data_IF_231929232050
#
_entry.id   IF_231929232050
#
_cell.length_a   1.000
_cell.length_b   1.000
_cell.length_c   1.000
_cell.angle_alpha   90.00
_cell.angle_beta   90.00
_cell.angle_gamma   90.00
#
_symmetry.space_group_name_H-M   'P 1'
#
loop_
_entity.id
_entity.type
_entity.pdbx_description
1 polymer ?
#
# COMPACT_ATOMS: atom_id res chain seq x y z
N UNK A 1 12.35 25.88 28.86
CA UNK A 1 13.29 26.06 27.16
C UNK A 1 13.27 24.37 26.66
N UNK A 2 13.34 23.49 27.19
CA UNK A 2 13.53 22.53 26.98
C UNK A 2 12.06 21.70 26.68
N UNK A 3 10.67 21.94 27.46
CA UNK A 3 9.31 21.04 27.52
C UNK A 3 8.50 22.38 26.34
N UNK A 4 8.86 23.18 25.34
CA UNK A 4 8.38 24.24 24.53
C UNK A 4 8.60 23.23 23.27
N UNK A 5 9.78 23.11 22.71
CA UNK A 5 9.95 22.49 21.84
C UNK A 5 9.26 20.98 21.63
N UNK A 6 8.66 20.10 22.75
CA UNK A 6 9.02 18.98 22.62
C UNK A 6 6.58 19.03 22.37
N UNK A 7 6.22 19.67 22.51
CA UNK A 7 4.73 20.15 22.24
C UNK A 7 4.40 20.53 20.77
N UNK A 8 5.84 21.30 20.20
CA UNK A 8 5.48 21.83 18.73
C UNK A 8 5.62 20.67 17.67
N UNK A 9 6.81 19.90 18.24
CA UNK A 9 6.70 18.52 17.44
C UNK A 9 6.28 17.35 17.25
N UNK A 10 5.40 17.64 18.49
CA UNK A 10 3.93 16.18 18.74
C UNK A 10 2.70 16.85 17.70
N UNK A 11 2.42 17.62 17.27
CA UNK A 11 1.64 18.54 17.16
C UNK A 11 1.24 18.17 15.20
N UNK A 12 2.59 17.82 14.85
CA UNK A 12 2.53 17.55 13.43
C UNK A 12 2.75 15.79 13.02
N UNK A 13 2.83 15.03 14.08
CA UNK A 13 3.13 13.71 13.43
C UNK A 13 1.74 13.00 12.64
N UNK A 14 1.64 12.71 11.63
CA UNK A 14 0.51 11.73 11.03
C UNK A 14 0.88 10.60 11.75
N UNK A 15 0.04 10.01 12.19
CA UNK A 15 0.33 8.53 12.74
C UNK A 15 -1.39 7.76 11.84
N UNK A 16 -1.08 6.99 11.49
CA UNK A 16 -1.73 5.42 10.57
C UNK A 16 -1.98 4.23 10.99
N UNK A 17 -2.40 3.45 10.62
CA UNK A 17 -2.82 1.61 10.42
C UNK A 17 -3.07 1.19 9.24
N UNK A 18 -2.48 -0.06 9.27
CA UNK A 18 -2.80 -0.96 8.50
C UNK A 18 -4.41 -1.36 8.07
N UNK A 19 -5.04 -1.10 6.75
CA UNK A 19 -6.45 -1.48 6.96
C UNK A 19 -6.34 -2.75 6.19
N UNK A 20 -7.17 -3.65 6.21
CA UNK A 20 -8.06 -4.33 5.01
C UNK A 20 -8.80 -3.59 3.89
N UNK A 21 -8.88 -3.91 2.72
CA UNK A 21 -10.04 -3.51 1.59
C UNK A 21 -10.54 -4.56 1.14
N UNK A 22 -10.97 -5.91 1.98
CA UNK A 22 -11.92 -6.79 1.39
C UNK A 22 -13.23 -6.15 1.64
N UNK A 23 -13.42 -5.18 2.07
CA UNK A 23 -15.05 -5.05 2.56
C UNK A 23 -15.09 -3.55 1.21
N UNK A 24 -14.22 -2.66 0.38
CA UNK A 24 -14.24 -1.79 -0.57
C UNK A 24 -13.40 -0.98 0.03
N UNK A 25 -13.06 0.11 -0.65
CA UNK A 25 -12.09 0.89 -0.03
C UNK A 25 -12.46 2.65 0.08
N UNK A 26 -14.25 2.40 0.06
CA UNK A 26 -14.78 3.74 0.39
C UNK A 26 -14.98 3.35 2.09
N UNK A 27 -15.41 1.81 2.45
CA UNK A 27 -15.40 1.45 3.97
C UNK A 27 -14.06 1.59 4.47
N UNK A 28 -13.22 1.19 3.93
CA UNK A 28 -12.10 0.83 4.64
C UNK A 28 -11.87 2.69 5.29
N UNK A 29 -11.47 3.44 4.08
CA UNK A 29 -11.47 5.40 4.42
C UNK A 29 -12.31 5.85 5.72
N UNK A 30 -13.71 5.06 5.50
CA UNK A 30 -14.94 5.38 6.60
C UNK A 30 -14.09 5.05 8.00
N UNK A 31 -13.88 3.43 8.11
CA UNK A 31 -13.16 2.96 9.29
C UNK A 31 -11.63 3.77 10.20
N UNK A 32 -11.11 4.48 8.92
CA UNK A 32 -9.87 5.11 9.18
C UNK A 32 -10.55 6.36 10.40
N UNK A 33 -11.48 6.95 9.40
CA UNK A 33 -12.01 8.35 10.05
C UNK A 33 -12.30 7.78 11.47
N UNK A 34 -13.30 6.92 11.51
CA UNK A 34 -14.23 6.27 12.53
C UNK A 34 -12.71 5.92 13.90
N UNK A 35 -11.94 6.20 13.34
CA UNK A 35 -10.57 5.20 14.55
C UNK A 35 -9.81 6.27 14.84
N UNK A 36 -10.51 8.05 14.35
CA UNK A 36 -9.22 8.73 14.09
C UNK A 36 -8.02 8.81 13.86
N UNK A 37 -7.57 8.21 12.90
CA UNK A 37 -5.90 8.05 12.50
C UNK A 37 -6.09 9.14 11.18
N UNK A 38 -4.97 9.22 10.96
CA UNK A 38 -4.33 10.57 10.04
C UNK A 38 -4.29 9.81 8.88
N UNK A 39 -4.20 8.81 8.25
CA UNK A 39 -3.50 8.28 7.05
C UNK A 39 -3.93 6.25 7.28
N UNK A 40 -3.53 5.70 6.02
CA UNK A 40 -3.46 4.43 6.51
C UNK A 40 -2.70 4.17 5.71
N UNK A 41 -2.19 2.50 5.61
CA UNK A 41 -1.44 1.54 4.86
C UNK A 41 -2.65 0.59 4.12
N UNK A 42 -2.62 0.08 2.81
CA UNK A 42 -3.56 -0.62 2.59
C UNK A 42 -2.43 -1.99 1.42
N UNK A 43 -2.94 -3.10 1.13
CA UNK A 43 -2.45 -3.78 -0.02
C UNK A 43 -3.32 -3.45 -0.98
N UNK A 44 -2.36 -3.31 -1.98
CA UNK A 44 -2.86 -2.94 -3.40
C UNK A 44 -3.81 -4.28 -3.89
N UNK A 45 -3.77 -4.86 -3.94
CA UNK A 45 -4.68 -6.00 -3.83
C UNK A 45 -4.68 -7.47 -2.61
N UNK A 46 -4.95 -8.22 -2.93
CA UNK A 46 -4.98 -9.81 -1.71
C UNK A 46 -3.30 -10.28 -2.21
N UNK A 47 -2.94 -9.96 -0.66
CA UNK A 47 -1.21 -10.04 -0.36
C UNK A 47 -0.69 -11.41 -1.09
N UNK A 48 -1.85 -12.46 -0.76
CA UNK A 48 -1.56 -13.81 -1.19
C UNK A 48 -1.90 -14.36 -2.37
N UNK A 49 -2.94 -13.62 -3.37
CA UNK A 49 -2.96 -13.87 -4.65
C UNK A 49 -3.42 -12.51 -5.60
N UNK A 50 -3.63 -12.86 -6.49
CA UNK A 50 -3.59 -12.00 -8.08
C UNK A 50 -4.88 -11.23 -7.67
N UNK A 51 -5.88 -11.30 -7.34
CA UNK A 51 -7.49 -11.02 -7.39
C UNK A 51 -7.88 -10.16 -6.43
N UNK A 52 -8.32 -8.77 -7.44
CA UNK A 52 -8.47 -7.87 -7.55
C UNK A 52 -9.98 -7.10 -7.41
N UNK A 53 -10.48 -6.88 -7.34
CA UNK A 53 -12.05 -6.09 -7.96
C UNK A 53 -11.58 -4.70 -7.96
N UNK A 54 -11.43 -4.12 -8.96
CA UNK A 54 -11.46 -2.35 -9.26
C UNK A 54 -12.33 -1.75 -8.51
N UNK A 55 -12.50 -0.61 -7.99
CA UNK A 55 -13.32 0.47 -7.64
C UNK A 55 -13.72 1.21 -8.72
N UNK A 56 -15.57 1.08 -8.72
CA UNK A 56 -16.23 2.04 -9.87
C UNK A 56 -15.71 3.71 -9.75
N UNK A 57 -15.98 4.54 -10.75
CA UNK A 57 -15.75 5.84 -10.59
C UNK A 57 -16.09 6.21 -9.49
N UNK A 58 -17.53 6.06 -8.96
CA UNK A 58 -18.10 6.50 -8.19
C UNK A 58 -17.63 6.43 -6.50
N UNK A 59 -16.89 4.99 -6.67
CA UNK A 59 -16.10 4.26 -5.10
C UNK A 59 -15.08 4.95 -5.24
N UNK A 60 -14.75 5.38 -6.30
CA UNK A 60 -12.80 6.39 -6.30
C UNK A 60 -13.43 7.84 -5.89
N UNK A 61 -14.44 8.52 -6.13
CA UNK A 61 -14.34 9.54 -6.13
C UNK A 61 -14.83 9.94 -4.45
N UNK A 62 -15.63 8.84 -4.21
CA UNK A 62 -16.11 9.02 -2.98
C UNK A 62 -14.99 8.91 -1.70
N UNK A 63 -14.33 7.55 -2.06
CA UNK A 63 -12.86 8.10 -1.59
C UNK A 63 -12.04 8.81 -1.25
N UNK A 64 -11.72 10.06 -2.40
CA UNK A 64 -10.64 11.19 -2.68
C UNK A 64 -11.49 12.12 -1.60
N UNK A 65 -13.31 11.68 -1.63
CA UNK A 65 -13.97 13.09 -1.15
C UNK A 65 -13.68 12.65 0.56
N UNK A 66 -13.88 11.34 0.58
CA UNK A 66 -13.83 11.10 2.61
C UNK A 66 -12.51 11.86 2.57
N UNK A 67 -11.27 11.06 1.71
CA UNK A 67 -9.35 11.37 2.11
C UNK A 67 -9.85 13.00 2.49
N UNK A 68 -10.30 14.05 1.41
CA UNK A 68 -10.04 15.11 1.44
C UNK A 68 -10.49 15.74 2.40
N UNK A 69 -11.94 15.36 3.11
CA UNK A 69 -12.86 16.20 4.19
C UNK A 69 -12.04 15.60 5.45
N UNK A 70 -11.71 14.11 5.33
CA UNK A 70 -10.75 13.88 6.83
C UNK A 70 -9.66 14.73 6.57
N UNK A 71 -9.26 15.06 6.06
CA UNK A 71 -7.73 15.89 5.93
C UNK A 71 -6.58 14.59 6.18
N UNK A 72 -6.83 13.46 5.46
CA UNK A 72 -5.59 12.35 5.63
C UNK A 72 -4.61 12.46 4.58
N UNK A 73 -3.00 12.46 5.54
CA UNK A 73 -1.81 12.78 5.47
C UNK A 73 -1.77 11.23 4.34
N UNK A 74 -0.39 11.33 3.81
CA UNK A 74 0.46 10.26 2.66
C UNK A 74 -0.64 8.88 3.14
N UNK A 75 -1.16 7.81 1.66
CA UNK A 75 -1.13 6.72 1.95
C UNK A 75 -0.65 5.85 1.68
N UNK A 76 -0.06 5.19 1.99
CA UNK A 76 0.78 3.73 1.02
C UNK A 76 0.30 2.56 0.50
N UNK A 77 0.16 2.40 -0.37
CA UNK A 77 -0.25 1.21 -0.87
C UNK A 77 0.63 0.17 -0.75
N UNK A 78 0.99 -1.13 -0.42
CA UNK A 78 1.90 -2.21 -0.14
C UNK A 78 1.96 -3.32 -1.48
N UNK A 79 2.95 -4.02 -2.40
CA UNK A 79 2.35 -4.47 -3.35
C UNK A 79 1.97 -6.17 -2.74
N UNK A 80 1.71 -7.04 -3.33
CA UNK A 80 1.42 -8.64 -3.14
C UNK A 80 2.54 -9.12 -2.84
N UNK A 81 2.94 -10.06 -1.70
CA UNK A 81 4.28 -10.28 -1.59
C UNK A 81 4.65 -11.97 -2.71
N UNK A 82 3.47 -12.02 -3.66
CA UNK A 82 3.52 -12.82 -4.96
C UNK A 82 4.95 -12.37 -5.88
N UNK A 83 4.52 -10.82 -5.82
CA UNK A 83 5.16 -10.33 -6.76
C UNK A 83 6.21 -10.07 -6.90
N UNK A 84 7.15 -10.38 -7.44
CA UNK A 84 9.11 -10.35 -7.74
C UNK A 84 9.53 -9.99 -9.26
N UNK A 85 9.72 -8.11 -9.06
CA UNK A 85 10.09 -7.48 -10.07
C UNK A 85 11.77 -8.21 -10.47
N UNK A 86 12.70 -8.69 -9.40
CA UNK A 86 13.73 -9.06 -9.40
C UNK A 86 14.48 -10.70 -9.62
N UNK A 87 12.84 -11.46 -10.11
CA UNK A 87 13.28 -12.76 -10.40
C UNK A 87 13.74 -12.96 -11.91
N UNK A 88 14.58 -14.22 -11.71
CA UNK A 88 15.16 -14.19 -12.69
C UNK A 88 14.55 -15.17 -13.97
N UNK A 89 13.31 -15.92 -13.52
CA UNK A 89 12.22 -16.25 -14.06
C UNK A 89 11.73 -15.49 -14.73
N UNK A 90 11.35 -15.64 -16.13
CA UNK A 90 10.78 -14.59 -17.32
C UNK A 90 9.29 -14.65 -17.10
N UNK A 91 8.54 -15.45 -16.28
CA UNK A 91 7.28 -15.59 -16.42
C UNK A 91 6.79 -15.37 -15.06
N UNK A 92 7.78 -15.43 -14.21
CA UNK A 92 7.42 -14.45 -12.96
C UNK A 92 7.62 -13.20 -12.92
N UNK A 93 8.64 -12.18 -13.93
CA UNK A 93 8.83 -11.40 -13.98
C UNK A 93 8.03 -10.34 -15.04
N UNK A 94 7.59 -10.97 -15.96
CA UNK A 94 6.44 -10.65 -16.47
C UNK A 94 5.24 -10.25 -15.97
N UNK A 95 4.70 -11.53 -15.32
CA UNK A 95 3.07 -11.75 -14.24
C UNK A 95 3.64 -10.41 -12.80
N UNK A 96 4.69 -9.69 -13.14
CA UNK A 96 4.98 -8.77 -12.04
C UNK A 96 4.68 -7.42 -12.48
N UNK A 97 5.49 -7.63 -13.89
CA UNK A 97 4.95 -6.07 -14.51
C UNK A 97 3.74 -5.95 -15.01
N UNK A 98 3.00 -6.90 -15.46
CA UNK A 98 1.59 -6.33 -15.41
C UNK A 98 0.66 -6.58 -14.23
N UNK A 99 1.21 -6.77 -12.68
CA UNK A 99 0.56 -6.86 -11.53
C UNK A 99 0.88 -5.03 -11.82
N UNK A 100 2.14 -5.02 -11.78
CA UNK A 100 2.31 -3.50 -11.03
C UNK A 100 1.58 -2.36 -12.12
N UNK A 101 1.83 -2.51 -13.09
CA UNK A 101 0.72 -1.62 -14.16
C UNK A 101 -0.33 -1.86 -13.74
N UNK A 102 -1.10 -2.84 -13.50
CA UNK A 102 -2.75 -2.47 -12.95
C UNK A 102 -2.89 -1.97 -11.43
N UNK A 103 -1.76 -1.65 -10.83
CA UNK A 103 -1.73 -0.85 -9.53
C UNK A 103 -1.53 0.16 -9.48
N UNK A 104 -0.71 0.60 -10.50
CA UNK A 104 -0.24 1.67 -10.29
C UNK A 104 -1.80 2.61 -11.07
N UNK A 105 -2.30 2.25 -11.57
CA UNK A 105 -3.04 2.75 -12.86
C UNK A 105 -4.43 2.70 -11.75
N UNK A 106 -4.31 2.01 -11.19
CA UNK A 106 -5.63 1.79 -9.36
C UNK A 106 -5.21 2.88 -8.85
N UNK A 107 -3.69 2.99 -8.26
CA UNK A 107 -3.33 3.82 -7.17
C UNK A 107 -3.65 5.10 -7.85
N UNK A 108 -3.35 5.43 -9.02
CA UNK A 108 -3.84 6.57 -9.84
C UNK A 108 -5.14 6.87 -9.61
N UNK A 109 -5.96 6.51 -10.23
CA UNK A 109 -7.52 6.51 -10.04
C UNK A 109 -7.44 7.02 -8.52
N UNK A 110 -7.25 6.51 -7.71
CA UNK A 110 -7.95 6.47 -5.64
C UNK A 110 -6.87 7.53 -5.49
N UNK A 111 -6.21 8.25 -6.26
CA UNK A 111 -5.08 9.24 -5.87
C UNK A 111 -4.39 8.88 -4.34
N UNK A 112 -3.77 7.32 -4.77
CA UNK A 112 -2.84 7.56 -3.99
C UNK A 112 -1.33 7.17 -4.29
N UNK A 113 -0.84 7.69 -3.62
CA UNK A 113 0.89 8.58 -4.53
C UNK A 113 1.76 7.34 -4.12
N UNK A 114 2.12 6.85 -3.41
CA UNK A 114 3.17 5.79 -2.98
C UNK A 114 2.47 4.48 -2.71
N UNK A 115 3.81 3.08 -3.57
CA UNK A 115 3.79 2.37 -3.66
C UNK A 115 5.11 1.56 -2.44
N UNK A 116 4.37 0.60 -1.96
CA UNK A 116 5.89 -0.32 -1.58
C UNK A 116 6.32 -1.59 -2.17
N UNK A 117 7.19 -1.68 -2.88
CA UNK A 117 7.96 -2.81 -3.29
C UNK A 117 8.92 -3.65 -2.18
N UNK A 118 8.66 -4.88 -2.13
CA UNK A 118 9.83 -5.93 -1.46
C UNK A 118 10.27 -6.36 -2.82
N UNK A 119 12.01 -6.51 -3.06
CA UNK A 119 12.11 -7.60 -4.13
C UNK A 119 13.40 -8.37 -3.56
N UNK A 120 12.93 -9.72 -3.95
CA UNK A 120 13.67 -10.81 -3.32
C UNK A 120 14.53 -11.08 -5.05
N UNK A 121 15.46 -10.97 -4.61
CA UNK A 121 17.06 -11.51 -5.40
C UNK A 121 17.42 -12.92 -4.83
N UNK A 122 16.62 -14.09 -5.77
CA UNK A 122 17.11 -15.29 -5.50
C UNK A 122 18.46 -15.33 -6.30
N UNK A 123 19.11 -15.31 -5.54
CA UNK A 123 20.94 -16.02 -5.90
C UNK A 123 20.80 -16.98 -6.14
N UNK A 124 20.19 -17.62 -7.31
CA UNK A 124 20.89 -19.40 -7.28
C UNK A 124 21.93 -19.73 -7.64
N UNK A 125 22.88 -18.48 -7.66
CA UNK A 125 24.86 -18.89 -7.39
C UNK A 125 25.26 -18.96 -6.30
N UNK A 126 24.62 -18.72 -5.51
CA UNK A 126 25.18 -19.33 -3.54
C UNK A 126 24.88 -20.88 -3.67
N UNK A 127 26.50 -21.51 -3.42
CA UNK A 127 26.34 -22.63 -3.29
C UNK A 127 25.58 -23.40 -2.14
N UNK A 128 24.95 -24.57 -2.26
CA UNK A 128 23.78 -25.37 -1.86
C UNK A 128 24.13 -24.99 -0.13
N UNK A 129 25.23 -25.00 0.45
CA UNK A 129 25.73 -24.83 2.14
C UNK A 129 24.69 -23.13 2.70
N UNK A 130 24.12 -22.47 1.74
CA UNK A 130 24.24 -21.05 1.89
C UNK A 130 22.36 -20.77 2.35
N UNK A 131 21.52 -22.00 2.38
CA UNK A 131 20.36 -21.95 2.20
C UNK A 131 19.57 -22.21 3.47
N UNK A 132 20.59 -22.44 4.62
CA UNK A 132 20.59 -22.78 5.96
C UNK A 132 20.56 -21.79 7.12
N UNK A 133 20.72 -20.39 6.55
CA UNK A 133 20.78 -19.62 7.36
C UNK A 133 19.45 -18.43 7.47
#
# INVERSE_FOLDING_TARGET
MAEEVYESDLINMVIGTHMSIAKGIVKTAENVVKMNADTMQIFSRNPRGSNYKDPTVKEAEEFQRIRREAGFGAILAHAPYTMNLASAKPEVYEFACTVIREDVTRMDRLGIENLVLILYLYLDFLSPNLQLL
#
